data_IF_813243024808
#
_entry.id   IF_813243024808
#
_cell.length_a   1.000
_cell.length_b   1.000
_cell.length_c   1.000
_cell.angle_alpha   90.00
_cell.angle_beta   90.00
_cell.angle_gamma   90.00
#
_symmetry.space_group_name_H-M   'P 1'
#
loop_
_entity.id
_entity.type
_entity.pdbx_description
1 polymer ?
#
# COMPACT_ATOMS: atom_id res chain seq x y z
N UNK A 1 -24.62 1.92 53.23
CA UNK A 1 -23.37 1.54 52.19
C UNK A 1 -22.48 2.21 53.21
N UNK A 2 -21.66 1.39 52.95
CA UNK A 2 -19.72 1.83 54.04
C UNK A 2 -18.71 2.01 53.20
N UNK A 3 -18.25 3.17 53.09
CA UNK A 3 -17.15 3.47 52.48
C UNK A 3 -16.08 2.83 53.25
N UNK A 4 -14.89 2.23 52.47
CA UNK A 4 -14.06 1.28 52.85
C UNK A 4 -12.47 2.61 52.89
N UNK A 5 -11.75 2.59 53.31
CA UNK A 5 -9.78 3.50 52.53
C UNK A 5 -9.52 2.79 51.50
N UNK A 6 -10.11 1.70 51.25
CA UNK A 6 -9.67 0.63 49.54
C UNK A 6 -10.55 1.58 48.44
N UNK A 7 -11.29 1.82 48.69
CA UNK A 7 -12.60 2.61 47.91
C UNK A 7 -12.11 4.15 47.57
N UNK A 8 -11.96 4.67 48.36
CA UNK A 8 -11.13 6.15 48.30
C UNK A 8 -9.88 6.23 47.43
N UNK A 9 -9.42 5.13 47.71
CA UNK A 9 -7.57 4.54 46.74
C UNK A 9 -7.99 4.25 45.69
N UNK A 10 -9.01 3.56 45.49
CA UNK A 10 -9.73 3.60 43.88
C UNK A 10 -10.17 4.72 42.94
N UNK A 11 -10.85 5.12 43.85
CA UNK A 11 -11.22 6.62 42.98
C UNK A 11 -10.20 7.02 42.60
N UNK A 12 -9.54 7.59 43.73
CA UNK A 12 -8.01 8.77 43.45
C UNK A 12 -6.99 8.39 42.48
N UNK A 13 -6.61 6.88 42.38
CA UNK A 13 -5.84 6.63 41.12
C UNK A 13 -6.80 6.11 39.80
N UNK A 14 -8.09 6.04 40.23
CA UNK A 14 -8.98 6.33 38.71
C UNK A 14 -8.48 7.71 38.27
N UNK A 15 -9.03 8.40 38.99
CA UNK A 15 -8.98 10.17 38.33
C UNK A 15 -7.72 10.08 38.22
N UNK A 16 -6.78 10.27 39.00
CA UNK A 16 -4.89 10.64 38.41
C UNK A 16 -4.78 10.09 37.07
N UNK A 17 -5.18 8.66 36.90
CA UNK A 17 -4.62 8.13 35.34
C UNK A 17 -5.35 8.48 34.55
N UNK A 18 -6.71 8.98 34.70
CA UNK A 18 -7.71 9.55 33.65
C UNK A 18 -7.28 10.85 33.77
N UNK A 19 -6.76 11.74 34.48
CA UNK A 19 -6.56 12.76 34.40
C UNK A 19 -4.55 12.81 33.28
N UNK A 20 -4.39 11.48 32.95
CA UNK A 20 -3.10 11.73 32.55
C UNK A 20 -1.92 11.12 33.11
N UNK A 21 -1.86 11.15 34.22
CA UNK A 21 -0.94 10.45 35.01
C UNK A 21 -0.61 9.11 35.07
N UNK A 22 0.55 8.67 34.75
CA UNK A 22 1.54 7.87 34.04
C UNK A 22 1.13 6.47 34.85
N UNK A 23 0.71 5.15 35.06
CA UNK A 23 0.46 4.16 35.58
C UNK A 23 1.52 3.74 36.76
N UNK A 24 2.68 4.53 36.00
CA UNK A 24 4.40 3.77 37.12
C UNK A 24 4.45 4.97 38.15
N UNK A 25 4.19 6.15 38.14
CA UNK A 25 3.54 7.07 38.78
C UNK A 25 2.21 7.33 39.95
N UNK A 26 1.28 6.77 39.50
CA UNK A 26 0.46 6.32 40.26
C UNK A 26 0.81 5.20 40.94
N UNK A 27 1.35 4.27 41.09
CA UNK A 27 2.09 3.31 41.85
C UNK A 27 3.26 3.68 42.45
N UNK A 28 3.81 4.29 42.16
CA UNK A 28 5.04 5.35 43.22
C UNK A 28 4.45 6.12 43.97
N UNK A 29 3.12 6.79 43.86
CA UNK A 29 2.38 7.49 44.52
C UNK A 29 1.80 6.62 45.66
N UNK A 30 1.14 5.69 45.34
CA UNK A 30 0.43 4.51 45.91
C UNK A 30 1.31 3.75 46.68
N UNK A 31 2.58 3.16 46.81
CA UNK A 31 3.40 2.39 46.93
C UNK A 31 3.49 1.04 46.88
N UNK A 32 2.80 0.98 45.44
CA UNK A 32 2.95 -0.35 45.02
C UNK A 32 4.28 -0.79 44.59
N UNK A 33 4.74 -2.10 44.57
CA UNK A 33 5.46 -2.70 44.36
C UNK A 33 5.87 -3.28 42.90
N UNK A 34 4.48 -3.50 42.08
CA UNK A 34 4.36 -3.88 40.85
C UNK A 34 3.23 -2.76 40.40
N UNK A 35 3.38 -2.18 39.03
CA UNK A 35 3.07 -1.34 38.27
C UNK A 35 1.64 -2.28 38.38
N UNK A 36 1.48 -3.65 37.79
CA UNK A 36 0.18 -4.19 37.56
C UNK A 36 -0.82 -4.07 38.82
N UNK A 37 -0.44 -3.83 39.68
CA UNK A 37 -1.54 -3.29 41.13
C UNK A 37 -1.93 -2.28 41.11
N UNK A 38 -1.67 -1.17 40.39
CA UNK A 38 -1.86 -0.26 39.71
C UNK A 38 -2.99 -0.04 38.20
N UNK A 39 -2.51 -1.39 37.40
CA UNK A 39 -3.26 -1.32 36.20
C UNK A 39 -4.61 -2.00 36.81
N UNK A 40 -4.75 -2.61 37.80
CA UNK A 40 -6.12 -2.84 38.09
C UNK A 40 -7.33 -1.85 38.30
N UNK A 41 -6.78 -0.45 38.60
CA UNK A 41 -7.84 0.73 38.58
C UNK A 41 -7.52 1.47 37.41
N UNK A 42 -6.42 1.46 36.46
CA UNK A 42 -6.91 2.18 35.29
C UNK A 42 -7.52 1.44 34.32
N UNK A 43 -9.16 1.20 34.44
CA UNK A 43 -10.01 0.74 33.73
C UNK A 43 -9.46 1.61 31.83
N UNK A 44 -9.24 0.70 31.20
CA UNK A 44 -8.76 1.87 29.97
C UNK A 44 -9.94 0.96 28.71
N UNK A 45 -10.86 2.12 29.10
CA UNK A 45 -12.05 1.99 27.91
C UNK A 45 -11.67 2.24 26.52
N UNK A 46 -12.28 1.27 25.82
CA UNK A 46 -12.38 1.47 23.68
C UNK A 46 -11.94 3.04 23.67
N UNK A 47 -13.04 3.74 24.37
CA UNK A 47 -13.25 5.38 23.64
C UNK A 47 -11.81 6.26 23.84
N UNK A 48 -11.11 5.42 25.16
CA UNK A 48 -9.77 6.23 25.36
C UNK A 48 -8.84 5.74 25.07
N UNK A 49 -8.76 4.94 23.85
CA UNK A 49 -7.35 4.33 23.44
C UNK A 49 -7.75 5.10 21.85
N UNK A 50 -8.98 5.24 21.10
CA UNK A 50 -9.00 6.01 20.16
C UNK A 50 -8.64 7.11 20.45
N UNK A 51 -9.47 7.85 21.08
CA UNK A 51 -8.80 9.54 21.66
C UNK A 51 -7.75 9.62 21.52
N UNK A 52 -6.87 9.09 21.96
CA UNK A 52 -5.60 8.87 22.52
C UNK A 52 -4.68 9.08 21.35
N UNK A 53 -5.03 8.03 20.46
CA UNK A 53 -4.60 7.27 18.96
C UNK A 53 -5.06 8.71 18.52
N UNK A 54 -5.87 9.11 18.31
CA UNK A 54 -6.41 9.84 17.37
C UNK A 54 -5.32 11.48 17.46
N UNK A 55 -5.51 11.90 19.11
CA UNK A 55 -4.63 12.75 19.66
C UNK A 55 -3.22 12.75 19.14
N UNK A 56 -2.60 11.35 19.22
CA UNK A 56 -1.35 11.59 18.68
C UNK A 56 -1.33 11.56 17.04
N UNK A 57 -2.10 10.95 16.22
CA UNK A 57 -1.76 11.24 14.70
C UNK A 57 -2.06 12.68 14.65
N UNK A 58 -2.75 13.80 15.65
CA UNK A 58 -3.20 15.01 15.02
C UNK A 58 -1.93 15.74 15.24
N UNK A 59 -0.92 15.42 16.47
CA UNK A 59 0.16 16.28 16.78
C UNK A 59 1.04 15.85 15.99
N UNK A 60 1.37 14.69 15.57
CA UNK A 60 1.88 14.05 14.80
C UNK A 60 1.68 14.97 13.31
N UNK A 61 0.69 15.11 12.60
CA UNK A 61 0.34 16.14 11.16
C UNK A 61 0.72 17.47 11.32
N UNK A 62 0.32 18.43 12.83
CA UNK A 62 0.89 19.46 13.22
C UNK A 62 2.34 20.20 13.10
N UNK A 63 2.87 18.77 13.08
CA UNK A 63 4.57 18.88 12.81
C UNK A 63 5.27 18.41 11.68
N UNK A 64 4.23 18.15 10.67
CA UNK A 64 4.68 17.93 9.09
C UNK A 64 4.52 19.46 8.53
N UNK A 65 5.86 19.65 7.75
CA UNK A 65 6.21 20.95 7.15
C UNK A 65 4.66 20.76 6.58
N UNK A 66 3.79 22.39 6.29
CA UNK A 66 3.05 22.90 5.59
C UNK A 66 2.89 22.90 4.02
N UNK A 67 4.17 22.75 3.21
CA UNK A 67 4.53 22.22 1.83
C UNK A 67 4.18 20.81 1.82
N UNK A 68 3.96 20.09 2.64
CA UNK A 68 3.53 18.78 2.48
C UNK A 68 2.04 18.37 1.50
N UNK A 69 1.33 19.62 2.46
CA UNK A 69 0.25 19.50 1.85
C UNK A 69 -0.60 20.70 1.86
N UNK A 70 0.02 21.23 0.39
CA UNK A 70 -0.21 22.45 -0.72
C UNK A 70 -1.12 21.61 -1.41
N UNK A 71 -1.56 22.53 -2.07
CA UNK A 71 -2.47 22.96 -3.54
C UNK A 71 -1.46 22.63 -4.59
N UNK A 72 -1.58 21.24 -5.26
CA UNK A 72 -0.96 21.07 -6.57
C UNK A 72 -1.20 21.74 -7.61
N UNK A 73 -0.84 22.32 -8.31
CA UNK A 73 -0.74 23.41 -9.55
C UNK A 73 -1.48 22.58 -10.47
N UNK A 74 -1.95 23.25 -11.75
CA UNK A 74 -2.32 22.93 -12.61
C UNK A 74 -1.22 22.20 -13.60
N UNK A 75 -0.24 22.96 -13.60
CA UNK A 75 0.55 22.08 -14.48
C UNK A 75 1.48 20.89 -14.18
N UNK A 76 1.84 21.02 -12.72
CA UNK A 76 1.88 19.45 -11.78
C UNK A 76 1.19 18.34 -11.92
N UNK A 77 -0.24 18.90 -12.10
CA UNK A 77 -1.27 17.99 -12.84
C UNK A 77 -0.87 17.53 -13.83
N UNK A 78 -1.29 18.28 -14.93
CA UNK A 78 -0.61 17.78 -16.16
C UNK A 78 0.91 16.85 -16.31
N UNK A 79 1.56 17.09 -15.67
CA UNK A 79 2.80 16.60 -15.91
C UNK A 79 2.78 15.41 -15.32
N UNK A 80 2.21 14.66 -14.10
CA UNK A 80 1.57 13.98 -13.67
C UNK A 80 0.44 13.03 -14.16
N UNK A 81 -0.43 13.54 -14.78
CA UNK A 81 -0.97 12.98 -16.25
C UNK A 81 -0.61 12.23 -17.74
N UNK A 82 0.16 13.39 -17.92
CA UNK A 82 1.03 13.01 -18.94
C UNK A 82 1.99 11.67 -18.92
N UNK A 83 2.27 11.74 -17.84
CA UNK A 83 2.97 10.32 -16.81
C UNK A 83 2.54 9.02 -17.10
N UNK A 84 1.10 8.99 -17.29
CA UNK A 84 0.68 7.98 -17.55
C UNK A 84 1.03 7.51 -18.77
N UNK A 85 0.11 8.33 -19.73
CA UNK A 85 0.07 8.38 -20.85
C UNK A 85 1.50 7.65 -21.72
N UNK A 86 2.53 8.70 -21.07
CA UNK A 86 3.91 8.13 -21.59
C UNK A 86 4.39 6.60 -21.24
N UNK A 87 3.52 6.02 -20.05
CA UNK A 87 3.63 4.41 -20.15
C UNK A 87 2.99 3.25 -20.99
N UNK A 88 2.72 3.86 -21.78
CA UNK A 88 1.76 3.31 -22.81
C UNK A 88 2.75 3.36 -24.07
N UNK A 89 2.88 1.73 -23.68
CA UNK A 89 4.11 0.97 -24.80
C UNK A 89 3.32 -0.27 -26.19
N UNK A 90 4.46 -0.32 -26.46
CA UNK A 90 3.56 -0.77 -28.29
C UNK A 90 2.87 -2.58 -27.80
N UNK A 91 2.75 -2.85 -26.53
CA UNK A 91 2.10 -4.09 -25.79
C UNK A 91 0.99 -3.99 -25.03
N UNK A 92 1.30 -3.15 -24.27
CA UNK A 92 0.12 -2.62 -23.10
C UNK A 92 0.64 -1.24 -22.10
N UNK A 93 0.78 -1.18 -20.92
CA UNK A 93 1.50 -0.39 -20.17
C UNK A 93 2.10 -0.62 -19.39
N UNK A 94 3.44 -0.17 -18.97
CA UNK A 94 4.48 -0.11 -17.78
C UNK A 94 3.58 0.21 -16.64
N UNK A 95 3.55 -0.43 -15.27
CA UNK A 95 3.33 -0.47 -14.63
C UNK A 95 4.14 0.37 -13.52
N UNK A 96 5.41 0.50 -13.79
CA UNK A 96 6.37 1.59 -13.10
C UNK A 96 5.90 2.76 -12.76
N UNK A 97 6.00 3.59 -11.78
CA UNK A 97 5.66 4.67 -10.46
C UNK A 97 6.18 5.65 -10.63
N UNK A 98 5.46 7.06 -10.52
CA UNK A 98 5.76 8.00 -11.16
C UNK A 98 7.12 8.59 -10.98
N UNK A 99 7.92 8.99 -11.51
CA UNK A 99 9.13 9.83 -11.19
C UNK A 99 10.60 8.48 -10.95
N UNK A 100 9.88 7.43 -11.84
CA UNK A 100 11.26 6.17 -12.00
C UNK A 100 11.47 5.74 -13.41
N UNK A 101 12.31 6.39 -13.91
CA UNK A 101 12.72 6.18 -15.48
C UNK A 101 13.58 4.79 -15.58
N UNK A 102 13.24 4.31 -16.98
CA UNK A 102 14.10 2.84 -17.08
C UNK A 102 14.77 2.90 -18.32
N UNK A 103 16.28 2.12 -18.45
CA UNK A 103 16.92 2.21 -19.70
C UNK A 103 16.51 1.46 -20.67
N UNK A 104 15.50 0.40 -20.40
CA UNK A 104 15.25 -0.62 -21.88
C UNK A 104 13.43 -0.31 -21.26
N UNK A 105 12.88 1.16 -21.97
CA UNK A 105 11.43 0.84 -22.02
C UNK A 105 10.87 0.39 -22.80
N UNK A 106 11.76 0.60 -24.32
CA UNK A 106 11.63 -0.45 -25.21
C UNK A 106 11.26 -1.74 -25.31
N UNK A 107 11.96 -2.18 -24.48
CA UNK A 107 12.22 -3.80 -24.09
C UNK A 107 11.12 -4.75 -23.55
N UNK A 108 10.12 -4.22 -23.45
CA UNK A 108 8.87 -4.44 -22.43
C UNK A 108 8.65 -6.31 -22.75
N UNK A 109 8.73 -6.98 -22.99
CA UNK A 109 8.47 -8.66 -23.43
C UNK A 109 9.24 -9.29 -22.19
N UNK A 110 10.50 -8.92 -21.46
CA UNK A 110 11.13 -9.37 -20.69
C UNK A 110 10.92 -8.44 -19.19
N UNK A 111 10.01 -7.58 -19.38
CA UNK A 111 9.87 -6.73 -18.12
C UNK A 111 8.69 -7.25 -17.31
N UNK A 112 8.81 -7.73 -16.13
CA UNK A 112 7.75 -7.60 -15.51
C UNK A 112 6.90 -6.65 -14.91
N UNK A 113 7.09 -5.52 -14.99
CA UNK A 113 6.28 -4.82 -14.76
C UNK A 113 5.40 -4.23 -16.00
N UNK A 114 5.97 -5.09 -17.56
CA UNK A 114 4.52 -4.53 -18.40
C UNK A 114 3.55 -5.33 -17.95
N UNK A 115 2.12 -5.09 -18.01
CA UNK A 115 0.96 -5.38 -18.22
C UNK A 115 0.25 -5.52 -19.76
N UNK A 116 0.59 -6.11 -20.06
CA UNK A 116 0.09 -7.06 -21.64
C UNK A 116 -1.52 -6.18 -21.77
N UNK A 117 -1.98 -5.46 -22.85
CA UNK A 117 -3.20 -5.46 -23.51
C UNK A 117 -3.90 -6.29 -23.58
N UNK A 118 -5.44 -6.97 -23.20
CA UNK A 118 -5.87 -7.65 -23.80
C UNK A 118 -5.79 -8.31 -25.33
N UNK A 119 -6.06 -6.73 -25.81
CA UNK A 119 -6.25 -6.78 -27.42
C UNK A 119 -4.95 -7.34 -27.71
N UNK A 120 -3.44 -7.18 -26.99
CA UNK A 120 -2.36 -7.10 -27.83
C UNK A 120 -1.77 -8.79 -28.02
N UNK A 121 -3.11 -9.82 -27.53
CA UNK A 121 -2.73 -11.09 -27.33
C UNK A 121 -2.10 -11.95 -28.59
N UNK A 122 -2.86 -11.42 -29.64
CA UNK A 122 -2.35 -12.13 -31.16
C UNK A 122 -0.83 -11.76 -31.50
N UNK A 123 -0.33 -10.15 -30.81
CA UNK A 123 0.95 -9.79 -31.26
C UNK A 123 1.59 -10.24 -30.54
N UNK A 124 1.54 -11.12 -29.26
CA UNK A 124 2.54 -11.33 -28.24
C UNK A 124 2.80 -12.77 -28.54
N UNK A 125 1.49 -13.51 -29.33
CA UNK A 125 1.60 -14.82 -29.99
C UNK A 125 2.18 -14.74 -31.31
N UNK A 126 2.55 -13.40 -32.04
CA UNK A 126 3.25 -13.41 -33.10
C UNK A 126 4.59 -13.48 -33.09
N UNK A 127 4.91 -12.64 -31.61
CA UNK A 127 6.21 -12.33 -30.95
C UNK A 127 7.37 -13.60 -30.71
N UNK A 128 6.27 -14.55 -29.93
CA UNK A 128 6.84 -15.81 -29.52
C UNK A 128 7.29 -16.69 -30.41
N UNK A 129 6.25 -16.91 -31.78
CA UNK A 129 6.42 -17.42 -33.40
C UNK A 129 7.81 -17.25 -33.43
N UNK A 130 8.51 -15.72 -33.81
CA UNK A 130 9.04 -15.09 -34.57
C UNK A 130 10.59 -15.22 -33.70
N UNK A 131 10.68 -15.10 -32.05
CA UNK A 131 11.28 -15.80 -31.05
C UNK A 131 11.88 -16.99 -31.16
N UNK A 132 10.96 -18.21 -32.13
CA UNK A 132 11.08 -19.60 -31.97
C UNK A 132 12.07 -19.83 -33.29
N UNK A 133 11.71 -19.47 -34.37
CA UNK A 133 12.30 -19.27 -35.37
C UNK A 133 13.92 -18.74 -35.65
N UNK A 134 14.21 -17.69 -34.90
CA UNK A 134 15.06 -16.49 -34.55
C UNK A 134 16.21 -18.47 -33.87
N UNK A 135 15.32 -18.63 -32.84
CA UNK A 135 16.28 -18.91 -31.30
C UNK A 135 16.71 -20.37 -32.99
N UNK A 136 15.83 -20.99 -33.52
CA UNK A 136 16.26 -21.93 -34.08
C UNK A 136 17.65 -21.32 -34.87
N UNK A 137 17.63 -20.59 -35.98
CA UNK A 137 18.65 -19.81 -36.73
C UNK A 137 20.07 -19.69 -35.87
N UNK A 138 19.92 -19.08 -34.61
CA UNK A 138 20.96 -19.01 -34.04
C UNK A 138 21.54 -20.24 -33.12
N UNK A 139 20.99 -21.24 -33.21
CA UNK A 139 21.33 -22.88 -33.17
C UNK A 139 22.04 -23.24 -33.98
N UNK A 140 21.46 -23.13 -35.69
CA UNK A 140 22.70 -23.43 -36.70
C UNK A 140 23.46 -22.95 -36.58
N UNK A 141 23.57 -21.67 -36.62
CA UNK A 141 25.17 -20.78 -36.68
C UNK A 141 25.81 -20.73 -35.77
N UNK A 142 25.16 -21.32 -34.72
CA UNK A 142 26.20 -21.74 -33.29
C UNK A 142 26.52 -20.57 -32.39
N UNK A 143 25.41 -19.49 -32.75
CA UNK A 143 25.35 -18.06 -32.00
C UNK A 143 24.90 -17.90 -30.37
N UNK A 144 25.79 -18.89 -29.60
CA UNK A 144 25.37 -19.32 -28.18
C UNK A 144 24.70 -17.84 -26.89
N UNK A 145 25.40 -16.65 -27.55
CA UNK A 145 24.93 -15.59 -26.70
C UNK A 145 23.40 -14.93 -26.98
N UNK A 146 23.36 -15.29 -28.55
CA UNK A 146 22.07 -15.11 -28.67
C UNK A 146 20.99 -16.17 -28.31
N UNK A 147 21.39 -17.30 -28.70
CA UNK A 147 20.55 -18.69 -27.95
C UNK A 147 20.16 -18.41 -26.29
N UNK A 148 21.00 -17.72 -25.70
CA UNK A 148 20.33 -17.55 -24.35
C UNK A 148 19.67 -16.50 -24.24
N UNK A 149 19.86 -15.17 -25.08
CA UNK A 149 19.06 -14.05 -24.74
C UNK A 149 17.70 -14.46 -25.32
N UNK A 150 17.65 -15.29 -26.54
CA UNK A 150 16.32 -15.55 -26.92
C UNK A 150 15.20 -16.46 -26.12
N UNK A 151 16.27 -17.33 -25.39
CA UNK A 151 15.11 -18.12 -24.57
C UNK A 151 14.68 -17.39 -23.29
N UNK A 152 15.92 -16.81 -22.71
CA UNK A 152 15.09 -15.68 -21.79
C UNK A 152 14.34 -14.98 -22.05
N UNK A 153 14.06 -14.18 -23.16
CA UNK A 153 12.82 -13.23 -24.08
C UNK A 153 11.66 -14.46 -23.95
N UNK A 154 11.78 -15.42 -25.00
CA UNK A 154 10.67 -16.70 -25.18
C UNK A 154 10.06 -16.92 -23.81
N UNK A 155 10.76 -17.28 -22.51
CA UNK A 155 10.11 -17.82 -21.45
C UNK A 155 9.38 -16.63 -20.66
N UNK A 156 9.69 -15.19 -20.92
CA UNK A 156 8.89 -14.06 -20.62
C UNK A 156 7.97 -13.82 -21.33
N UNK A 157 7.80 -14.01 -22.88
CA UNK A 157 6.61 -14.21 -23.72
C UNK A 157 5.50 -15.45 -23.23
N UNK A 158 6.19 -16.35 -23.21
CA UNK A 158 5.20 -17.70 -22.60
C UNK A 158 4.73 -17.01 -21.71
N UNK A 159 5.35 -17.01 -20.20
CA UNK A 159 4.56 -16.32 -19.09
C UNK A 159 3.45 -15.35 -18.93
N UNK A 160 3.54 -14.46 -19.91
CA UNK A 160 2.79 -13.55 -20.10
C UNK A 160 1.50 -13.80 -20.91
N UNK A 161 2.31 -14.98 -21.67
CA UNK A 161 -0.07 -15.67 -22.76
C UNK A 161 0.03 -16.50 -21.70
N UNK A 162 0.70 -17.29 -20.80
CA UNK A 162 -0.12 -18.07 -19.51
C UNK A 162 -0.94 -17.43 -18.95
N UNK A 163 -0.43 -15.76 -18.60
CA UNK A 163 -1.09 -15.42 -17.45
C UNK A 163 -2.05 -14.40 -17.96
N UNK A 164 -1.93 -14.36 -19.26
CA UNK A 164 -3.55 -13.25 -19.85
C UNK A 164 -4.69 -14.71 -20.35
N UNK A 165 -4.42 -16.00 -20.37
CA UNK A 165 -5.24 -17.04 -20.75
C UNK A 165 -5.79 -17.21 -19.46
N UNK A 166 -5.07 -17.19 -18.21
CA UNK A 166 -5.26 -17.67 -17.05
C UNK A 166 -6.50 -16.56 -16.46
N UNK A 167 -6.10 -15.25 -16.75
CA UNK A 167 -6.82 -13.74 -16.14
C UNK A 167 -8.27 -14.04 -17.08
N UNK A 168 -8.54 -13.86 -18.26
CA UNK A 168 -9.23 -14.15 -19.33
C UNK A 168 -10.54 -15.14 -18.65
N UNK A 169 -10.00 -16.18 -18.06
CA UNK A 169 -11.24 -17.27 -17.34
C UNK A 169 -11.80 -17.06 -16.18
N UNK A 170 -11.41 -15.70 -15.26
CA UNK A 170 -11.61 -15.34 -13.74
C UNK A 170 -12.27 -14.31 -13.70
N UNK A 171 -13.50 -13.63 -14.12
CA UNK A 171 -14.23 -12.45 -13.83
C UNK A 171 -14.40 -12.73 -11.62
N UNK A 172 -13.33 -12.14 -11.50
CA UNK A 172 -14.01 -12.22 -9.70
C UNK A 172 -15.07 -10.96 -9.61
N UNK A 173 -15.87 -11.15 -9.46
CA UNK A 173 -17.49 -10.55 -9.13
C UNK A 173 -17.02 -10.02 -7.35
N UNK A 174 -16.38 -8.78 -7.22
CA UNK A 174 -16.25 -8.47 -5.47
C UNK A 174 -17.44 -7.67 -5.00
N UNK A 175 -18.55 -7.65 -5.94
CA UNK A 175 -19.80 -6.91 -5.85
C UNK A 175 -19.00 -5.22 -5.82
N UNK A 176 -20.45 -4.93 -5.49
CA UNK A 176 -20.43 -3.08 -5.58
C UNK A 176 -19.56 -2.77 -3.76
N UNK A 177 -18.69 -1.98 -3.50
CA UNK A 177 -18.79 -1.80 -2.21
C UNK A 177 -19.31 -0.80 -1.66
N UNK A 178 -20.47 -1.46 -0.40
CA UNK A 178 -21.36 -0.73 -0.48
C UNK A 178 -20.77 0.74 0.52
N UNK A 179 -20.95 2.13 -0.08
CA UNK A 179 -20.61 3.40 0.66
C UNK A 179 -21.56 3.62 1.54
N UNK A 180 -21.11 3.42 2.74
CA UNK A 180 -21.99 3.60 4.17
C UNK A 180 -21.84 4.88 4.19
N UNK A 181 -22.83 5.86 3.84
CA UNK A 181 -22.92 7.29 3.95
C UNK A 181 -22.02 8.04 5.20
N UNK A 182 -20.85 8.50 4.58
CA UNK A 182 -19.94 9.33 5.41
C UNK A 182 -20.48 9.80 6.84
N UNK A 183 -20.52 9.77 8.12
CA UNK A 183 -21.06 10.66 8.88
C UNK A 183 -20.33 11.49 8.93
N UNK A 184 -20.55 12.51 8.40
CA UNK A 184 -19.48 14.12 7.67
C UNK A 184 -19.95 15.33 8.32
N UNK A 185 -19.85 15.78 9.06
CA UNK A 185 -20.06 17.32 9.39
C UNK A 185 -21.53 17.99 9.30
N UNK A 186 -21.68 18.26 11.09
CA UNK A 186 -23.01 19.20 10.94
C UNK A 186 -22.20 20.73 10.80
N UNK A 187 -22.79 21.03 10.20
CA UNK A 187 -21.90 22.19 10.00
C UNK A 187 -23.06 23.00 11.28
N UNK A 188 -22.60 23.96 12.15
CA UNK A 188 -22.63 25.07 12.74
C UNK A 188 -23.20 26.23 11.95
N UNK A 189 -24.55 26.59 12.26
CA UNK A 189 -24.95 27.83 12.17
C UNK A 189 -25.44 28.88 13.05
#
# INVERSE_FOLDING_TARGET
MQWRPHDFRRIFVTDAVRSGLPPHIAAKICGHSTVDTTIGYAAIYPEDVITHHRAFIARRRAQRPGEEYRDLTAAEWDEFLAHFELRKVALGTCGRDYGTPCAHENACVRCRLLRVDPHQLPRLEEIHANLADRLQEAKEQGWLGEVAAIETTMAAATQKLDAMRTAGNATVHLGMPDTRPAAGRSRAS
#
